data_IF_020357553738
#
_entry.id   IF_020357553738
#
_cell.length_a   1.000
_cell.length_b   1.000
_cell.length_c   1.000
_cell.angle_alpha   90.00
_cell.angle_beta   90.00
_cell.angle_gamma   90.00
#
_symmetry.space_group_name_H-M   'P 1'
#
loop_
_entity.id
_entity.type
_entity.pdbx_description
1 polymer ?
#
# COMPACT_ATOMS: atom_id res chain seq x y z
N UNK A 1 44.45 22.59 -34.37
CA UNK A 1 44.13 23.57 -33.65
C UNK A 1 42.93 22.83 -32.73
N UNK A 2 44.27 23.13 -31.26
CA UNK A 2 44.13 22.51 -30.08
C UNK A 2 43.18 23.69 -29.24
N UNK A 3 42.16 23.32 -28.24
CA UNK A 3 42.03 23.94 -27.53
C UNK A 3 41.49 22.99 -25.97
N UNK A 4 42.55 22.73 -25.23
CA UNK A 4 42.29 21.55 -24.08
C UNK A 4 42.18 23.19 -23.13
N UNK A 5 40.68 22.89 -22.17
CA UNK A 5 39.91 23.54 -21.18
C UNK A 5 40.33 22.56 -19.73
N UNK A 6 40.70 22.79 -19.54
CA UNK A 6 41.43 22.35 -17.72
C UNK A 6 40.59 23.13 -17.11
N UNK A 7 39.53 22.33 -16.06
CA UNK A 7 39.26 23.43 -14.61
C UNK A 7 39.91 22.75 -13.57
N UNK A 8 40.76 22.52 -12.41
CA UNK A 8 41.10 22.74 -11.29
C UNK A 8 40.08 21.66 -10.10
N UNK A 9 40.17 20.81 -9.97
CA UNK A 9 39.89 20.47 -8.62
C UNK A 9 40.41 20.98 -7.19
N UNK A 10 39.67 21.58 -6.23
CA UNK A 10 40.10 22.44 -5.02
C UNK A 10 39.75 21.02 -3.94
N UNK A 11 40.87 20.53 -3.48
CA UNK A 11 40.49 20.12 -2.16
C UNK A 11 40.57 20.63 -1.27
N UNK A 12 39.55 20.56 0.22
CA UNK A 12 39.68 21.10 1.44
C UNK A 12 39.78 19.88 2.24
N UNK A 13 40.63 19.86 3.15
CA UNK A 13 40.81 18.46 4.56
C UNK A 13 39.88 19.36 5.25
N UNK A 14 40.12 18.19 6.31
CA UNK A 14 39.38 17.63 7.36
C UNK A 14 40.34 18.42 8.73
N UNK A 15 39.19 19.10 9.55
CA UNK A 15 39.47 19.38 10.98
C UNK A 15 39.00 18.86 11.80
N UNK A 16 39.58 17.86 12.44
CA UNK A 16 39.95 17.05 13.97
C UNK A 16 39.99 17.94 15.21
N UNK A 17 39.14 18.26 15.47
CA UNK A 17 39.41 18.88 17.55
C UNK A 17 39.26 17.88 18.45
N UNK A 18 40.36 17.30 18.70
CA UNK A 18 39.93 16.75 19.95
C UNK A 18 39.78 17.66 21.18
N UNK A 19 38.92 17.36 22.61
CA UNK A 19 39.77 18.30 23.76
C UNK A 19 39.31 17.17 24.48
N UNK A 20 40.42 16.91 24.82
CA UNK A 20 40.06 15.96 26.30
C UNK A 20 40.29 16.13 27.58
N UNK A 21 39.31 15.84 28.40
CA UNK A 21 39.64 15.57 30.21
C UNK A 21 40.12 16.62 30.68
N UNK A 22 39.06 17.18 31.95
CA UNK A 22 39.81 16.97 33.47
C UNK A 22 39.26 16.86 34.62
N UNK A 23 39.25 15.50 34.82
CA UNK A 23 38.59 15.07 36.57
C UNK A 23 39.09 16.24 37.42
N UNK A 24 38.02 16.28 38.65
CA UNK A 24 38.78 17.26 39.61
C UNK A 24 37.66 16.12 40.57
N UNK A 25 38.62 15.83 41.50
CA UNK A 25 37.75 14.99 42.80
C UNK A 25 38.19 16.28 43.67
N UNK A 26 37.11 16.49 44.56
CA UNK A 26 36.99 17.13 45.54
C UNK A 26 36.42 15.81 46.50
N UNK A 27 36.96 16.34 47.75
CA UNK A 27 36.81 14.98 49.10
C UNK A 27 35.96 15.97 50.06
N UNK A 28 34.80 15.36 50.83
CA UNK A 28 34.88 15.29 52.36
C UNK A 28 34.46 16.75 52.96
N UNK A 29 33.63 16.66 53.71
CA UNK A 29 33.11 17.08 55.55
C UNK A 29 31.86 17.21 55.70
N UNK A 30 31.60 15.93 56.43
CA UNK A 30 30.19 15.93 57.60
C UNK A 30 30.70 16.52 58.65
N UNK A 31 30.25 17.86 59.48
CA UNK A 31 29.62 17.24 60.47
C UNK A 31 27.73 17.86 60.75
N UNK A 32 27.02 17.04 61.07
CA UNK A 32 26.35 17.34 62.47
C UNK A 32 25.24 18.40 63.12
N UNK A 33 24.19 18.51 63.40
CA UNK A 33 23.67 18.62 64.80
C UNK A 33 22.20 19.09 64.07
N UNK A 34 20.84 18.26 64.50
CA UNK A 34 20.27 17.50 66.01
C UNK A 34 18.64 18.67 66.34
N UNK A 35 17.99 17.99 65.81
CA UNK A 35 16.85 18.77 67.33
C UNK A 35 15.53 19.35 67.02
N UNK A 36 14.71 18.94 67.03
CA UNK A 36 13.47 18.90 67.34
C UNK A 36 12.42 20.21 66.47
N UNK A 37 11.26 20.30 66.13
CA UNK A 37 10.00 20.15 66.84
C UNK A 37 8.93 19.57 65.98
N UNK A 38 8.49 18.33 67.11
CA UNK A 38 6.92 18.27 66.58
C UNK A 38 5.86 19.18 66.18
N UNK A 39 5.49 19.74 65.36
CA UNK A 39 3.71 19.66 64.98
C UNK A 39 3.21 19.12 64.11
N UNK A 40 2.28 18.44 64.52
CA UNK A 40 1.25 17.54 63.80
C UNK A 40 0.27 18.85 63.26
N UNK A 41 0.34 18.90 61.58
CA UNK A 41 -0.73 19.82 60.76
C UNK A 41 -0.81 18.16 60.18
N UNK A 42 -1.84 17.82 60.43
CA UNK A 42 -2.89 17.12 59.56
C UNK A 42 -3.74 17.75 58.07
N UNK A 43 -2.80 18.08 57.40
CA UNK A 43 -3.15 18.43 55.80
C UNK A 43 -3.62 17.13 55.25
N UNK A 44 -5.27 17.31 55.50
CA UNK A 44 -5.74 16.53 54.72
C UNK A 44 -5.17 16.62 52.96
N UNK A 45 -3.97 15.77 52.64
CA UNK A 45 -4.42 15.92 51.20
C UNK A 45 -5.23 15.02 50.30
N UNK A 46 -6.23 15.79 49.48
CA UNK A 46 -7.32 15.33 48.62
C UNK A 46 -5.98 14.26 47.51
N UNK A 47 -5.95 13.30 47.81
CA UNK A 47 -5.15 12.37 46.72
C UNK A 47 -6.04 12.74 45.61
N UNK A 48 -6.00 13.38 44.43
CA UNK A 48 -5.69 13.55 43.31
C UNK A 48 -5.91 12.05 43.02
N UNK A 49 -6.82 11.20 42.76
CA UNK A 49 -6.93 10.03 42.24
C UNK A 49 -6.51 10.50 40.73
N UNK A 50 -4.93 9.98 40.38
CA UNK A 50 -4.50 9.77 39.02
C UNK A 50 -6.14 8.75 38.50
N UNK A 51 -7.12 9.37 37.76
CA UNK A 51 -8.31 8.97 37.12
C UNK A 51 -7.39 8.18 35.90
N UNK A 52 -6.96 7.00 36.17
CA UNK A 52 -6.38 6.02 34.94
C UNK A 52 -7.71 5.73 34.15
N UNK A 53 -7.50 6.89 32.95
CA UNK A 53 -7.78 6.81 31.65
C UNK A 53 -8.62 5.45 31.71
N UNK A 54 -9.45 4.43 31.60
CA UNK A 54 -9.75 3.42 31.47
C UNK A 54 -9.55 3.10 29.85
N UNK A 55 -8.33 2.87 28.95
CA UNK A 55 -7.88 2.91 27.48
C UNK A 55 -8.80 1.64 27.04
N UNK A 56 -9.68 2.94 26.12
CA UNK A 56 -10.82 3.14 24.99
C UNK A 56 -10.86 1.44 24.24
N UNK A 57 -11.19 0.38 24.68
CA UNK A 57 -10.67 -0.47 23.83
C UNK A 57 -10.63 -0.35 22.24
N UNK A 58 -10.03 -1.00 22.00
CA UNK A 58 -9.19 -0.96 20.17
C UNK A 58 -9.94 -0.82 19.41
N UNK A 59 -10.53 0.19 18.22
CA UNK A 59 -11.46 0.33 17.83
C UNK A 59 -11.06 -0.91 16.67
N UNK A 60 -12.50 -1.41 16.07
CA UNK A 60 -11.77 -1.86 14.73
C UNK A 60 -11.56 -1.57 13.89
N UNK A 61 -11.40 -1.84 13.01
CA UNK A 61 -10.07 -1.36 11.49
C UNK A 61 -11.42 -0.53 10.62
N UNK A 62 -12.53 -0.83 10.77
CA UNK A 62 -13.39 -0.06 10.06
C UNK A 62 -13.83 1.48 10.70
N UNK A 63 -13.97 1.11 12.05
CA UNK A 63 -13.92 2.45 12.70
C UNK A 63 -12.66 3.37 13.33
N UNK A 64 -11.89 3.11 13.00
CA UNK A 64 -10.28 3.68 13.09
C UNK A 64 -10.16 4.25 11.28
N UNK A 65 -10.98 4.04 10.50
CA UNK A 65 -10.46 4.12 9.24
C UNK A 65 -10.12 5.50 9.15
N UNK A 66 -8.95 6.14 8.23
CA UNK A 66 -8.89 7.67 8.57
C UNK A 66 -9.90 8.42 7.25
N UNK A 67 -10.01 7.15 6.13
CA UNK A 67 -10.52 7.87 4.81
C UNK A 67 -11.71 6.51 4.68
N UNK A 68 -12.61 7.08 3.93
CA UNK A 68 -13.90 6.53 3.49
C UNK A 68 -13.93 6.15 1.84
N UNK A 69 -13.83 4.60 2.05
CA UNK A 69 -13.00 4.36 0.19
C UNK A 69 -14.53 3.52 -0.12
N UNK A 70 -15.56 3.51 0.61
CA UNK A 70 -16.70 3.05 0.21
C UNK A 70 -17.84 3.17 -0.89
N UNK A 71 -18.30 2.36 -1.64
CA UNK A 71 -19.43 3.34 -2.81
C UNK A 71 -18.90 2.53 -4.16
N UNK A 72 -19.18 3.29 -5.15
CA UNK A 72 -18.61 2.88 -6.44
C UNK A 72 -17.98 4.04 -7.18
N UNK A 73 -17.10 3.27 -7.71
CA UNK A 73 -15.99 4.09 -8.50
C UNK A 73 -15.70 3.55 -10.14
N UNK A 74 -15.50 4.41 -10.52
CA UNK A 74 -15.82 4.13 -12.17
C UNK A 74 -13.75 4.73 -12.65
N UNK A 75 -13.53 3.41 -12.92
CA UNK A 75 -11.89 4.08 -13.89
C UNK A 75 -11.40 5.25 -14.61
N UNK A 76 -10.90 6.28 -14.57
CA UNK A 76 -10.09 7.19 -15.46
C UNK A 76 -9.06 6.51 -15.88
N UNK A 77 -9.10 6.59 -17.16
CA UNK A 77 -7.86 5.82 -17.87
C UNK A 77 -7.27 6.77 -18.64
N UNK A 78 -6.32 7.68 -17.79
CA UNK A 78 -5.73 8.97 -18.08
C UNK A 78 -4.12 8.28 -18.72
N UNK A 79 -3.56 7.37 -17.79
CA UNK A 79 -2.31 6.73 -17.70
C UNK A 79 -2.23 5.18 -18.43
N UNK A 80 -1.06 5.51 -19.24
CA UNK A 80 -1.13 3.89 -19.92
C UNK A 80 -2.44 3.63 -21.02
N UNK A 81 -3.04 4.34 -21.65
CA UNK A 81 -4.34 4.23 -21.93
C UNK A 81 -3.64 3.60 -23.18
N UNK A 82 -2.52 3.11 -23.61
CA UNK A 82 -2.50 2.30 -24.83
C UNK A 82 -2.78 0.73 -24.95
N UNK A 83 -2.20 0.29 -23.55
CA UNK A 83 -2.10 -0.76 -22.87
C UNK A 83 -3.59 -1.38 -22.21
N UNK A 84 -4.25 -0.26 -21.96
CA UNK A 84 -5.30 -0.49 -20.73
C UNK A 84 -6.46 -0.56 -22.19
N UNK A 85 -7.01 0.06 -22.80
CA UNK A 85 -8.08 0.28 -23.26
C UNK A 85 -7.98 -0.92 -24.58
N UNK A 86 -7.15 -1.11 -25.30
CA UNK A 86 -7.02 -2.20 -26.72
C UNK A 86 -5.82 -3.08 -25.81
N UNK A 87 -6.10 -4.53 -25.92
CA UNK A 87 -5.27 -5.63 -25.95
C UNK A 87 -4.04 -5.66 -26.66
N UNK A 88 -2.84 -5.56 -26.60
CA UNK A 88 -1.64 -5.21 -26.98
C UNK A 88 -1.52 -6.20 -27.72
N UNK A 89 -0.72 -6.35 -29.27
CA UNK A 89 -0.02 -7.19 -29.59
C UNK A 89 0.59 -8.50 -28.59
N UNK A 90 0.72 -9.50 -29.29
CA UNK A 90 1.72 -10.51 -28.87
C UNK A 90 3.10 -10.01 -28.60
N UNK A 91 3.63 -9.74 -27.51
CA UNK A 91 5.33 -9.69 -27.52
C UNK A 91 5.10 -8.20 -27.68
N UNK A 92 4.27 -7.55 -27.53
CA UNK A 92 4.65 -5.89 -27.25
C UNK A 92 4.50 -5.81 -25.43
N UNK A 93 5.68 -5.77 -24.54
CA UNK A 93 5.60 -5.85 -23.61
C UNK A 93 6.17 -4.16 -23.10
N UNK A 94 6.28 -3.18 -23.83
CA UNK A 94 6.13 -1.88 -23.77
C UNK A 94 6.32 -1.39 -22.31
N UNK A 95 6.78 -0.87 -21.65
CA UNK A 95 7.08 0.00 -19.88
C UNK A 95 6.91 -1.50 -18.61
N UNK A 96 6.80 -2.35 -19.34
CA UNK A 96 7.24 -3.85 -18.25
C UNK A 96 8.50 -4.17 -18.07
N UNK A 97 9.05 -4.08 -16.88
CA UNK A 97 10.56 -4.22 -16.72
C UNK A 97 10.52 -5.74 -16.76
N UNK A 98 10.82 -6.28 -17.86
CA UNK A 98 11.08 -7.50 -18.64
C UNK A 98 12.57 -7.99 -18.06
N UNK A 99 12.17 -9.22 -17.83
CA UNK A 99 13.50 -10.27 -17.94
C UNK A 99 13.46 -11.31 -19.08
N UNK A 100 14.54 -11.78 -19.73
CA UNK A 100 14.51 -12.86 -20.62
C UNK A 100 13.11 -13.99 -20.16
N UNK A 101 13.39 -14.58 -19.10
CA UNK A 101 12.29 -15.46 -19.02
C UNK A 101 10.59 -15.14 -18.65
N UNK A 102 10.42 -14.41 -18.92
CA UNK A 102 9.03 -13.23 -18.92
C UNK A 102 8.74 -13.58 -20.25
N UNK A 103 9.98 -12.53 -20.84
CA UNK A 103 9.18 -12.90 -22.59
C UNK A 103 9.03 -13.51 -23.24
N UNK A 104 10.24 -14.67 -22.55
CA UNK A 104 10.06 -16.65 -23.55
C UNK A 104 8.35 -16.64 -23.36
N UNK A 105 7.84 -16.86 -21.62
CA UNK A 105 6.55 -17.18 -21.47
C UNK A 105 5.73 -16.59 -21.72
N UNK A 106 5.46 -15.04 -22.11
CA UNK A 106 4.67 -14.27 -22.60
C UNK A 106 4.72 -14.29 -24.28
N UNK A 107 5.73 -14.73 -24.53
CA UNK A 107 5.19 -15.22 -26.09
C UNK A 107 4.64 -16.62 -25.93
N UNK A 108 4.18 -17.22 -25.56
CA UNK A 108 3.92 -18.53 -25.34
C UNK A 108 2.23 -18.28 -25.53
N UNK A 109 1.70 -17.40 -24.98
CA UNK A 109 0.00 -16.70 -24.65
C UNK A 109 -0.48 -16.98 -26.18
N UNK A 110 -1.91 -17.73 -25.89
CA UNK A 110 -2.63 -18.13 -26.87
C UNK A 110 -3.86 -17.90 -26.29
N UNK A 111 -4.90 -16.75 -26.30
CA UNK A 111 -6.05 -16.39 -25.91
C UNK A 111 -7.47 -17.97 -26.04
N UNK A 112 -7.00 -18.34 -27.20
CA UNK A 112 -7.76 -19.27 -27.45
C UNK A 112 -7.96 -20.64 -26.61
N UNK A 113 -6.29 -21.06 -26.43
CA UNK A 113 -6.23 -21.78 -25.43
C UNK A 113 -6.50 -21.32 -24.01
N UNK A 114 -6.08 -20.58 -23.56
CA UNK A 114 -7.16 -20.08 -22.29
C UNK A 114 -8.66 -20.02 -22.14
N UNK A 115 -8.96 -19.64 -23.08
CA UNK A 115 -10.32 -19.68 -23.24
C UNK A 115 -11.29 -21.36 -23.42
N UNK A 116 -10.77 -22.19 -24.14
CA UNK A 116 -10.62 -23.61 -24.40
C UNK A 116 -10.35 -24.29 -23.34
N UNK A 117 -9.67 -23.52 -22.21
CA UNK A 117 -9.27 -24.34 -20.61
C UNK A 117 -9.93 -23.02 -19.44
N UNK A 118 -10.90 -23.04 -19.59
CA UNK A 118 -11.24 -22.27 -18.86
C UNK A 118 -11.02 -21.01 -18.00
N UNK A 119 -9.82 -20.41 -18.62
CA UNK A 119 -8.61 -19.75 -17.98
C UNK A 119 -8.59 -18.00 -18.72
N UNK A 120 -9.66 -17.89 -18.88
CA UNK A 120 -10.05 -16.52 -19.19
C UNK A 120 -9.87 -15.51 -18.49
N UNK A 121 -9.70 -16.01 -17.34
CA UNK A 121 -9.72 -14.55 -16.15
C UNK A 121 -7.78 -14.26 -15.48
N UNK A 122 -7.14 -15.09 -16.15
CA UNK A 122 -5.72 -14.87 -16.10
C UNK A 122 -5.00 -13.48 -16.19
N UNK A 123 -5.81 -12.82 -16.67
CA UNK A 123 -5.31 -11.14 -16.72
C UNK A 123 -6.33 -10.24 -15.82
N UNK A 124 -7.19 -10.82 -14.84
CA UNK A 124 -8.00 -9.97 -14.08
C UNK A 124 -7.51 -10.86 -12.49
N UNK A 125 -5.98 -11.46 -12.43
CA UNK A 125 -5.90 -11.62 -11.34
C UNK A 125 -5.22 -9.95 -10.35
N UNK A 126 -4.82 -10.07 -9.07
CA UNK A 126 -4.56 -8.88 -8.39
C UNK A 126 -3.35 -8.22 -8.44
N UNK A 127 -2.29 -8.67 -9.09
CA UNK A 127 -1.81 -8.04 -10.06
C UNK A 127 -1.80 -7.12 -11.21
N UNK A 128 -3.05 -6.97 -11.80
CA UNK A 128 -3.34 -6.92 -13.00
C UNK A 128 -4.93 -6.09 -12.83
N UNK A 129 -5.77 -6.51 -12.17
CA UNK A 129 -7.28 -6.27 -12.13
C UNK A 129 -7.24 -4.41 -12.07
N UNK A 130 -6.56 -4.08 -11.25
CA UNK A 130 -6.42 -2.35 -11.19
C UNK A 130 -6.34 -1.94 -12.68
N UNK A 131 -5.58 -2.36 -13.04
CA UNK A 131 -5.00 -1.95 -14.71
C UNK A 131 -6.18 -1.86 -15.97
N UNK A 132 -7.17 -3.17 -15.66
CA UNK A 132 -8.60 -3.20 -16.17
C UNK A 132 -9.40 -2.13 -16.61
N UNK A 133 -9.94 -0.91 -17.24
CA UNK A 133 -11.11 -0.83 -16.88
C UNK A 133 -11.90 -1.24 -16.67
N UNK A 134 -12.64 -0.49 -15.75
CA UNK A 134 -13.80 -1.49 -14.60
C UNK A 134 -14.21 -0.18 -13.73
N UNK A 135 -15.33 -0.69 -13.33
CA UNK A 135 -15.98 -0.39 -11.76
C UNK A 135 -15.26 -1.00 -10.73
N UNK A 136 -15.10 -0.15 -9.29
CA UNK A 136 -14.93 -0.83 -8.34
C UNK A 136 -16.32 -0.78 -7.83
N UNK A 137 -17.03 -1.81 -6.88
CA UNK A 137 -17.84 -1.34 -5.87
C UNK A 137 -17.29 -1.87 -4.62
N UNK A 138 -16.87 -0.74 -3.68
CA UNK A 138 -16.26 -0.82 -1.81
C UNK A 138 -17.25 -1.15 -1.20
N UNK A 139 -17.20 -2.00 -0.24
CA UNK A 139 -18.20 -2.22 0.90
C UNK A 139 -17.63 -3.04 1.87
N UNK A 140 -17.64 -2.86 3.10
CA UNK A 140 -17.02 -3.09 4.33
C UNK A 140 -17.96 -4.63 4.73
N UNK A 141 -17.37 -5.90 4.40
CA UNK A 141 -18.21 -7.40 4.44
C UNK A 141 -18.30 -7.46 6.45
N UNK A 142 -17.38 -7.18 7.30
CA UNK A 142 -17.34 -7.17 8.53
C UNK A 142 -16.39 -5.84 9.12
N UNK A 143 -16.13 -5.73 10.41
CA UNK A 143 -15.66 -5.08 11.01
C UNK A 143 -14.04 -4.45 10.87
N UNK A 144 -13.52 -5.63 10.29
CA UNK A 144 -12.18 -5.87 9.77
C UNK A 144 -11.89 -6.60 8.55
N UNK A 145 -12.59 -7.03 7.63
CA UNK A 145 -12.60 -7.19 6.09
C UNK A 145 -13.45 -5.98 5.07
N UNK A 146 -12.19 -5.40 4.51
CA UNK A 146 -12.86 -4.68 3.39
C UNK A 146 -13.10 -5.65 2.30
N UNK A 147 -14.17 -5.41 1.39
CA UNK A 147 -14.34 -5.76 0.14
C UNK A 147 -14.89 -4.94 -0.78
N UNK A 148 -13.85 -5.34 -1.99
CA UNK A 148 -13.68 -4.68 -3.79
C UNK A 148 -14.49 -6.02 -4.39
N UNK A 149 -15.06 -5.63 -5.11
CA UNK A 149 -16.19 -6.12 -6.25
C UNK A 149 -15.62 -5.54 -7.29
N UNK A 150 -15.53 -6.18 -8.55
CA UNK A 150 -14.85 -5.45 -9.77
C UNK A 150 -16.15 -5.86 -10.95
N UNK A 151 -16.88 -5.16 -12.02
CA UNK A 151 -17.74 -5.12 -12.84
C UNK A 151 -17.14 -6.01 -14.17
N UNK A 152 -15.88 -5.30 -14.45
CA UNK A 152 -15.12 -6.10 -15.12
C UNK A 152 -14.46 -7.70 -14.72
N UNK A 153 -14.70 -8.38 -15.62
CA UNK A 153 -14.08 -10.02 -14.96
C UNK A 153 -15.15 -10.43 -13.90
N UNK A 154 -16.32 -9.53 -13.40
CA UNK A 154 -16.82 -10.49 -12.06
C UNK A 154 -15.51 -10.16 -10.86
N UNK A 155 -14.73 -9.96 -10.35
CA UNK A 155 -14.19 -10.60 -9.60
C UNK A 155 -13.99 -9.94 -7.81
N UNK A 156 -13.79 -10.33 -7.19
CA UNK A 156 -13.96 -10.19 -5.56
C UNK A 156 -12.51 -10.65 -4.99
N UNK A 157 -12.53 -9.02 -4.50
CA UNK A 157 -10.67 -9.37 -3.45
C UNK A 157 -11.02 -9.20 -1.74
N UNK A 158 -10.68 -9.81 -1.34
CA UNK A 158 -10.92 -9.28 0.71
C UNK A 158 -9.65 -8.83 1.56
N UNK A 159 -10.30 -7.65 2.03
CA UNK A 159 -8.71 -7.27 2.49
C UNK A 159 -8.94 -7.16 3.77
N UNK A 160 -8.10 -8.23 4.43
CA UNK A 160 -8.31 -8.30 6.06
C UNK A 160 -7.02 -7.80 6.80
N UNK A 161 -7.77 -7.45 7.80
CA UNK A 161 -6.82 -5.95 8.92
C UNK A 161 -6.39 -7.14 10.32
N UNK A 162 -5.46 -6.82 10.45
CA UNK A 162 -4.89 -7.46 11.54
C UNK A 162 -4.31 -9.30 10.96
N UNK A 163 -4.69 -9.51 12.19
CA UNK A 163 -3.80 -11.36 11.73
C UNK A 163 -5.48 -12.02 11.44
N UNK A 164 -4.38 -12.86 9.98
CA UNK A 164 -5.38 -13.39 8.81
C UNK A 164 -4.67 -14.75 8.70
N UNK A 165 -5.30 -15.53 8.28
CA UNK A 165 -5.04 -17.14 8.29
C UNK A 165 -6.03 -17.52 6.92
N UNK A 166 -5.04 -17.61 5.58
CA UNK A 166 -5.92 -18.35 4.79
C UNK A 166 -7.01 -19.39 5.21
N UNK A 167 -7.99 -19.02 4.67
CA UNK A 167 -9.19 -20.41 4.87
C UNK A 167 -8.75 -21.92 4.16
N UNK A 168 -8.30 -21.62 2.89
CA UNK A 168 -7.39 -22.60 2.22
C UNK A 168 -6.00 -22.31 2.33
N UNK A 169 -5.05 -23.26 1.61
CA UNK A 169 -3.51 -23.35 1.47
C UNK A 169 -3.45 -23.32 -0.28
N UNK A 170 -4.92 -22.85 -0.87
CA UNK A 170 -5.12 -23.23 -2.61
C UNK A 170 -4.66 -21.79 -3.15
N UNK A 171 -3.85 -21.32 -4.12
CA UNK A 171 -3.59 -20.44 -4.31
C UNK A 171 -4.55 -19.78 -5.65
N UNK A 172 -4.92 -18.63 -5.60
CA UNK A 172 -6.42 -17.70 -6.40
C UNK A 172 -5.55 -16.68 -7.22
N UNK A 173 -6.05 -16.21 -7.95
CA UNK A 173 -6.06 -15.27 -8.97
C UNK A 173 -6.22 -13.99 -8.09
N UNK A 174 -6.64 -13.99 -7.00
CA UNK A 174 -6.98 -12.88 -6.40
C UNK A 174 -6.10 -12.77 -5.08
N UNK A 175 -5.52 -13.83 -5.04
CA UNK A 175 -4.72 -14.20 -3.81
C UNK A 175 -5.08 -14.01 -1.87
N UNK A 176 -3.58 -13.83 -0.98
CA UNK A 176 -4.40 -13.82 0.38
C UNK A 176 -4.04 -11.94 0.56
N UNK A 177 -4.82 -11.39 0.96
CA UNK A 177 -4.62 -10.08 0.85
C UNK A 177 -4.84 -9.54 2.63
N UNK A 178 -3.75 -8.75 3.19
CA UNK A 178 -3.65 -8.15 4.26
C UNK A 178 -3.48 -6.48 4.32
N UNK A 179 -4.73 -5.95 4.98
CA UNK A 179 -4.66 -5.05 5.00
C UNK A 179 -4.33 -4.07 6.22
N UNK A 180 -3.52 -2.89 6.17
CA UNK A 180 -3.55 -1.77 7.27
C UNK A 180 -3.34 -0.38 6.79
N UNK A 181 -3.95 0.39 7.63
CA UNK A 181 -4.31 2.05 7.86
C UNK A 181 -2.85 2.48 8.44
N UNK A 182 -2.06 3.07 6.98
CA UNK A 182 -0.74 4.22 7.25
C UNK A 182 -1.87 5.40 7.51
N UNK A 183 -1.31 5.96 8.63
CA UNK A 183 -1.77 7.27 8.88
C UNK A 183 -0.08 8.23 9.13
N UNK A 184 -0.14 9.59 8.51
CA UNK A 184 0.72 10.34 8.34
C UNK A 184 1.09 10.94 9.84
N UNK A 185 2.34 11.04 10.45
CA UNK A 185 2.35 11.48 12.44
C UNK A 185 1.59 12.76 12.42
N UNK A 186 0.83 12.29 13.17
CA UNK A 186 0.29 13.48 14.13
C UNK A 186 1.01 14.41 14.67
N UNK A 187 0.59 15.18 14.81
CA UNK A 187 1.46 16.68 15.92
C UNK A 187 0.68 16.69 16.94
N UNK A 188 1.50 16.40 17.66
CA UNK A 188 0.89 16.42 19.19
C UNK A 188 -0.38 17.44 19.27
N UNK A 189 -1.60 16.73 19.97
CA UNK A 189 -2.75 17.89 19.43
C UNK A 189 -3.69 18.04 18.75
N UNK A 190 -3.24 17.26 17.59
CA UNK A 190 -4.21 17.22 16.19
C UNK A 190 -3.64 15.73 15.66
N UNK A 191 -5.12 15.09 15.43
CA UNK A 191 -5.16 13.96 14.93
C UNK A 191 -4.10 13.71 13.02
N UNK A 192 -3.81 12.89 13.06
CA UNK A 192 -3.71 12.76 11.58
C UNK A 192 -4.35 13.01 10.84
N UNK A 193 -4.33 14.13 9.49
CA UNK A 193 -4.77 14.95 8.41
C UNK A 193 -4.93 14.09 7.17
N UNK A 194 -6.08 12.69 7.23
CA UNK A 194 -5.59 11.73 6.03
C UNK A 194 -5.06 10.56 5.98
N UNK A 195 -4.86 9.24 5.48
CA UNK A 195 -4.29 8.54 5.82
C UNK A 195 -4.53 7.40 4.66
N UNK A 196 -3.68 6.21 4.11
CA UNK A 196 -3.58 5.69 3.14
C UNK A 196 -3.91 4.01 3.76
N UNK A 197 -4.62 3.48 2.50
CA UNK A 197 -4.94 2.16 2.95
C UNK A 197 -3.31 1.18 2.36
N UNK A 198 -2.68 0.42 2.96
CA UNK A 198 -2.23 -0.56 2.31
C UNK A 198 -2.74 -1.66 2.70
N UNK A 199 -2.27 -2.39 0.79
CA UNK A 199 -2.43 -4.31 1.51
C UNK A 199 -1.57 -4.41 0.77
N UNK A 200 -1.00 -5.59 1.27
CA UNK A 200 -0.05 -6.53 0.76
C UNK A 200 -0.92 -7.91 0.50
N UNK A 201 -0.94 -8.37 -0.73
CA UNK A 201 -1.36 -9.77 -1.25
C UNK A 201 -0.01 -10.80 -1.75
N UNK A 202 -0.56 -12.05 -1.58
CA UNK A 202 0.79 -13.26 -1.84
C UNK A 202 -0.87 -13.88 -1.92
N UNK A 203 0.02 -15.50 -1.85
CA UNK A 203 -0.93 -16.22 -2.49
C UNK A 203 -1.58 -17.00 -4.07
N UNK A 204 -0.78 -16.15 -4.53
CA UNK A 204 -1.23 -15.48 -5.98
C UNK A 204 -1.23 -17.75 -7.05
N UNK A 205 -2.58 -17.57 -7.67
CA UNK A 205 -2.24 -18.56 -8.54
C UNK A 205 -1.23 -17.83 -9.79
N UNK A 206 -0.32 -18.09 -10.97
CA UNK A 206 0.10 -17.69 -11.86
C UNK A 206 -1.00 -17.00 -12.60
N UNK A 207 -0.87 -16.08 -12.96
CA UNK A 207 -1.36 -15.33 -14.41
C UNK A 207 -1.03 -14.17 -14.96
N UNK A 208 -1.62 -12.93 -15.72
CA UNK A 208 -0.86 -12.03 -16.27
C UNK A 208 -1.01 -11.04 -15.88
N UNK A 209 0.33 -10.04 -16.14
CA UNK A 209 0.24 -8.44 -15.78
C UNK A 209 -0.53 -7.79 -16.62
N UNK A 210 -0.95 -8.17 -18.06
CA UNK A 210 -1.16 -7.65 -19.01
C UNK A 210 -2.25 -8.37 -20.01
N UNK A 211 -3.44 -8.31 -20.30
CA UNK A 211 -4.12 -8.91 -21.44
C UNK A 211 -3.50 -9.74 -22.50
N UNK A 212 -2.45 -9.05 -23.28
CA UNK A 212 -1.05 -9.95 -24.35
C UNK A 212 0.10 -10.77 -23.41
N UNK A 213 -1.32 -11.36 -21.88
CA UNK A 213 -0.16 -12.45 -22.13
C UNK A 213 1.20 -12.31 -20.76
N UNK A 214 1.86 -11.23 -20.64
CA UNK A 214 2.60 -11.28 -19.74
C UNK A 214 2.68 -12.23 -18.65
N UNK A 215 3.57 -12.57 -18.09
CA UNK A 215 3.44 -13.43 -17.01
C UNK A 215 3.40 -12.98 -15.94
N UNK A 216 2.86 -13.47 -14.74
CA UNK A 216 3.57 -13.49 -13.38
C UNK A 216 3.60 -14.42 -12.88
N UNK A 217 4.25 -14.72 -11.69
CA UNK A 217 4.49 -16.51 -10.81
C UNK A 217 3.85 -16.58 -9.62
N UNK A 218 4.06 -17.87 -9.01
CA UNK A 218 2.90 -18.11 -7.92
C UNK A 218 4.11 -17.38 -6.51
N UNK A 219 5.27 -16.85 -6.91
CA UNK A 219 6.12 -16.26 -6.38
C UNK A 219 6.14 -14.85 -6.40
N UNK A 220 4.80 -13.73 -7.22
CA UNK A 220 4.46 -12.97 -6.84
C UNK A 220 3.84 -11.95 -5.51
N UNK A 221 4.50 -10.98 -5.18
CA UNK A 221 3.91 -10.39 -4.00
C UNK A 221 3.42 -9.15 -4.66
N UNK A 222 2.20 -8.30 -4.29
CA UNK A 222 1.75 -7.49 -4.80
C UNK A 222 1.48 -6.45 -3.38
N UNK A 223 2.38 -5.13 -3.92
CA UNK A 223 1.54 -4.05 -2.50
C UNK A 223 0.71 -3.06 -3.03
N UNK A 224 -0.01 -2.48 -2.76
CA UNK A 224 -0.99 -1.84 -3.34
C UNK A 224 -1.60 -0.63 -2.32
N UNK A 225 -1.51 0.66 -2.66
CA UNK A 225 -1.93 1.76 -2.21
C UNK A 225 -2.83 2.76 -2.19
N UNK A 226 -3.89 2.86 -1.60
CA UNK A 226 -5.25 3.20 -1.66
C UNK A 226 -5.41 5.17 -0.88
N UNK A 227 -5.20 5.76 -1.74
CA UNK A 227 -5.13 7.24 -1.96
C UNK A 227 -6.91 7.58 -2.07
N UNK A 228 -7.45 8.50 -1.28
CA UNK A 228 -8.28 8.99 -1.71
C UNK A 228 -8.07 10.90 -1.79
N UNK A 229 -8.46 11.16 -2.47
CA UNK A 229 -8.47 12.64 -2.62
C UNK A 229 -9.49 13.24 -3.26
N UNK A 230 -9.91 15.19 -2.81
CA UNK A 230 -10.98 15.20 -3.37
C UNK A 230 -10.57 16.49 -3.66
N UNK A 231 -10.94 16.79 -5.04
CA UNK A 231 -10.81 18.03 -5.87
C UNK A 231 -11.35 19.01 -6.26
N UNK A 232 -10.82 20.29 -6.40
CA UNK A 232 -11.24 21.30 -6.23
C UNK A 232 -13.08 21.90 -6.84
N UNK A 233 -13.30 20.55 -8.35
CA UNK A 233 -14.15 20.76 -8.95
C UNK A 233 -15.43 19.71 -8.31
N UNK A 234 -15.37 19.50 -6.87
CA UNK A 234 -15.78 18.64 -5.86
C UNK A 234 -15.96 17.33 -6.33
N UNK A 235 -14.81 16.49 -7.19
CA UNK A 235 -15.02 15.31 -7.52
C UNK A 235 -13.80 14.50 -6.69
N UNK A 236 -14.32 13.05 -6.57
CA UNK A 236 -13.39 12.59 -5.45
C UNK A 236 -12.71 11.46 -6.10
N UNK A 237 -11.56 11.53 -5.97
CA UNK A 237 -10.38 10.59 -6.76
C UNK A 237 -10.12 9.27 -5.85
N UNK A 238 -10.16 8.36 -5.85
CA UNK A 238 -9.33 6.95 -5.91
C UNK A 238 -7.77 6.89 -6.64
N UNK A 239 -6.78 7.29 -5.82
CA UNK A 239 -5.16 6.88 -6.89
C UNK A 239 -5.30 5.56 -6.07
N UNK A 240 -4.62 4.72 -6.83
CA UNK A 240 -4.60 3.34 -6.47
C UNK A 240 -2.95 2.80 -7.12
N UNK A 241 -2.00 3.13 -6.23
CA UNK A 241 -0.81 2.23 -6.44
C UNK A 241 -0.42 0.73 -6.16
N UNK A 242 0.11 0.67 -7.55
CA UNK A 242 0.06 -1.05 -7.48
C UNK A 242 1.40 -1.15 -7.63
N UNK A 243 2.36 -2.07 -6.63
CA UNK A 243 3.71 -1.74 -6.78
C UNK A 243 3.89 -3.88 -7.01
N UNK A 244 4.54 -4.34 -7.58
CA UNK A 244 4.45 -6.26 -8.27
C UNK A 244 5.82 -6.26 -8.19
N UNK A 245 5.96 -7.12 -7.51
CA UNK A 245 7.47 -7.90 -7.11
C UNK A 245 7.22 -9.30 -8.08
N UNK A 246 7.78 -9.58 -8.58
CA UNK A 246 8.29 -11.18 -9.81
C UNK A 246 9.41 -11.56 -9.80
N UNK A 247 10.05 -12.25 -8.60
CA UNK A 247 11.60 -12.72 -9.34
C UNK A 247 11.58 -13.97 -9.91
N UNK A 248 10.56 -14.17 -10.56
CA UNK A 248 10.98 -15.17 -11.59
C UNK A 248 10.36 -14.45 -13.21
N UNK A 249 9.77 -13.17 -13.46
CA UNK A 249 9.52 -12.41 -14.69
C UNK A 249 9.81 -11.60 -14.61
N UNK A 250 10.22 -10.34 -14.03
CA UNK A 250 10.16 -9.05 -13.87
C UNK A 250 11.84 -9.11 -13.34
N UNK A 251 12.85 -7.90 -14.09
CA UNK A 251 13.95 -7.83 -13.63
C UNK A 251 14.27 -6.64 -12.83
N UNK A 252 12.35 -5.81 -12.18
CA UNK A 252 12.60 -4.65 -10.86
C UNK A 252 10.83 -5.10 -10.62
N UNK A 253 10.93 -4.00 -9.92
CA UNK A 253 9.57 -3.81 -9.42
C UNK A 253 8.68 -3.28 -10.37
N UNK A 254 7.67 -3.71 -10.67
CA UNK A 254 6.55 -3.06 -11.91
C UNK A 254 5.27 -1.87 -10.93
N UNK A 255 5.68 -0.65 -11.01
CA UNK A 255 5.02 0.22 -10.06
C UNK A 255 4.04 1.01 -11.21
N UNK A 256 2.59 0.75 -10.68
CA UNK A 256 1.58 1.52 -11.81
C UNK A 256 0.58 2.25 -10.92
N UNK A 257 0.02 3.15 -11.30
CA UNK A 257 -0.48 4.07 -10.85
C UNK A 257 -2.29 4.15 -11.52
N UNK A 258 -3.44 3.79 -10.88
CA UNK A 258 -4.50 4.05 -11.24
C UNK A 258 -5.52 5.02 -10.83
N UNK A 259 -6.35 5.56 -11.57
CA UNK A 259 -7.40 6.45 -11.05
C UNK A 259 -8.74 6.40 -10.91
N UNK A 260 -9.43 6.41 -10.21
CA UNK A 260 -11.03 6.16 -9.60
C UNK A 260 -11.76 7.56 -9.84
N UNK A 261 -12.70 7.72 -10.18
CA UNK A 261 -13.78 8.85 -9.63
C UNK A 261 -15.20 8.06 -8.98
N UNK A 262 -15.20 8.60 -8.21
CA UNK A 262 -16.46 8.24 -7.67
C UNK A 262 -17.79 8.33 -8.01
N UNK A 263 -18.21 7.83 -8.07
CA UNK A 263 -19.64 7.49 -8.54
C UNK A 263 -20.98 7.91 -7.21
N UNK A 264 -22.04 8.51 -7.60
CA UNK A 264 -23.16 8.86 -6.86
C UNK A 264 -24.05 7.57 -6.51
N UNK A 265 -23.64 6.48 -7.31
CA UNK A 265 -25.01 5.56 -7.14
C UNK A 265 -24.53 4.37 -8.08
N UNK A 266 -25.08 3.12 -8.10
CA UNK A 266 -25.05 1.87 -9.20
C UNK A 266 -25.38 2.12 -10.44
N UNK A 267 -25.49 3.07 -10.67
CA UNK A 267 -26.70 3.07 -12.35
C UNK A 267 -25.62 2.69 -13.30
N UNK A 268 -24.19 2.94 -13.06
CA UNK A 268 -23.41 2.74 -13.82
C UNK A 268 -22.58 1.32 -13.74
N UNK A 269 -22.90 0.42 -12.78
CA UNK A 269 -22.51 -0.58 -12.77
C UNK A 269 -23.26 -1.74 -13.85
N UNK A 270 -22.07 -2.85 -14.34
CA UNK A 270 -22.44 -3.37 -15.76
C UNK A 270 -21.37 -5.04 -15.36
N UNK A 271 -21.41 -5.80 -14.70
CA UNK A 271 -20.82 -7.03 -14.67
C UNK A 271 -20.71 -7.49 -15.89
N UNK A 272 -19.16 -7.69 -16.16
CA UNK A 272 -19.18 -8.19 -17.62
C UNK A 272 -18.26 -10.06 -17.14
N UNK A 273 -18.08 -10.70 -18.07
CA UNK A 273 -17.28 -11.93 -17.77
C UNK A 273 -16.19 -11.68 -18.29
N UNK A 274 -14.96 -12.62 -17.45
CA UNK A 274 -13.83 -12.42 -17.84
C UNK A 274 -13.64 -12.41 -19.28
N UNK A 275 -12.73 -12.33 -20.18
CA UNK A 275 -12.31 -12.85 -21.65
C UNK A 275 -10.73 -12.72 -21.33
N UNK A 276 -10.38 -13.87 -22.42
CA UNK A 276 -8.52 -13.84 -22.68
C UNK A 276 -7.86 -13.05 -23.63
N UNK A 277 -9.17 -11.39 -24.17
CA UNK A 277 -8.07 -10.83 -24.91
C UNK A 277 -8.94 -9.28 -24.42
#
# INVERSE_FOLDING_TARGET
MDSSGHFPVRNLCPSVLICAHTMVKLKSVIPILVVCCALATTLFGQGRGAGGQRGQPPQSPRAAAPIDLTGYWVSLVTEDWRWRMVTPAKGDFASIPTNPAGVAEGQKWDPAKDEAAGEQCKSYGAPAIMRVPTRLHITWDNDTTLKIETDAGQQTRLFHFGEFQPASNTPSLQGDSVASWETGGGRRGRPPAGGSLKVVTTGLKPGYLRKNGYPYSDKTAVTEFYDRTNEDNGSTLLIITTVVKDPVYLNQEFITSTHFRKEADAKGWDPQPCTAR
#
